data_IF_719454758925
#
_entry.id   IF_719454758925
#
_cell.length_a   1.000
_cell.length_b   1.000
_cell.length_c   1.000
_cell.angle_alpha   90.00
_cell.angle_beta   90.00
_cell.angle_gamma   90.00
#
_symmetry.space_group_name_H-M   'P 1'
#
loop_
_entity.id
_entity.type
_entity.pdbx_description
1 polymer ?
#
# COMPACT_ATOMS: atom_id res chain seq x y z
N UNK A 1 -5.58 20.59 60.70
CA UNK A 1 -5.13 21.02 59.60
C UNK A 1 -4.17 19.95 58.28
N UNK A 2 -3.39 19.00 59.16
CA UNK A 2 -2.74 17.99 58.50
C UNK A 2 -3.79 17.22 57.21
N UNK A 3 -4.96 16.91 57.42
CA UNK A 3 -5.71 15.87 56.83
C UNK A 3 -6.34 17.31 55.38
N UNK A 4 -6.20 18.37 55.91
CA UNK A 4 -7.03 19.22 54.71
C UNK A 4 -6.31 18.98 53.39
N UNK A 5 -4.54 19.14 53.97
CA UNK A 5 -3.65 19.49 52.88
C UNK A 5 -3.23 17.91 52.10
N UNK A 6 -3.74 16.55 53.02
CA UNK A 6 -3.92 15.31 52.25
C UNK A 6 -4.62 15.39 50.92
N UNK A 7 -5.87 15.78 51.53
CA UNK A 7 -6.78 15.75 50.39
C UNK A 7 -6.55 16.57 49.09
N UNK A 8 -5.80 17.86 49.34
CA UNK A 8 -5.46 18.73 48.23
C UNK A 8 -4.40 18.21 47.33
N UNK A 9 -3.11 17.57 47.94
CA UNK A 9 -2.54 16.65 47.77
C UNK A 9 -2.83 15.49 46.79
N UNK A 10 -3.64 14.88 47.31
CA UNK A 10 -4.56 13.60 46.36
C UNK A 10 -5.21 14.10 45.07
N UNK A 11 -6.22 14.94 45.45
CA UNK A 11 -6.40 15.86 43.89
C UNK A 11 -5.26 16.23 42.74
N UNK A 12 -4.38 16.86 43.63
CA UNK A 12 -3.68 17.41 42.53
C UNK A 12 -2.50 16.24 42.07
N UNK A 13 -2.57 15.01 42.54
CA UNK A 13 -1.78 13.85 41.98
C UNK A 13 -2.89 13.17 40.73
N UNK A 14 -4.28 13.06 41.19
CA UNK A 14 -5.47 12.37 40.15
C UNK A 14 -5.53 13.48 38.94
N UNK A 15 -5.35 15.31 39.02
CA UNK A 15 -5.33 15.81 38.07
C UNK A 15 -4.62 15.87 37.29
N UNK A 16 -2.89 15.64 37.58
CA UNK A 16 -1.73 15.53 36.69
C UNK A 16 -1.77 13.79 36.00
N UNK A 17 -2.17 12.76 36.80
CA UNK A 17 -2.33 11.68 36.34
C UNK A 17 -3.48 11.77 35.19
N UNK A 18 -4.29 12.50 35.30
CA UNK A 18 -5.42 12.47 34.48
C UNK A 18 -4.81 13.55 33.01
N UNK A 19 -3.96 14.37 33.50
CA UNK A 19 -3.28 15.19 32.43
C UNK A 19 -2.62 14.57 31.49
N UNK A 20 -1.54 13.75 32.10
CA UNK A 20 -0.82 12.79 32.01
C UNK A 20 -1.53 11.66 31.02
N UNK A 21 -2.28 10.96 31.39
CA UNK A 21 -3.13 10.07 30.25
C UNK A 21 -3.64 10.53 29.03
N UNK A 22 -4.49 11.93 28.96
CA UNK A 22 -4.85 12.45 27.77
C UNK A 22 -3.79 13.39 27.24
N UNK A 23 -2.77 13.58 27.65
CA UNK A 23 -1.34 14.17 26.75
C UNK A 23 -1.22 13.40 25.76
N UNK A 24 -1.23 11.85 26.38
CA UNK A 24 -0.58 10.61 25.59
C UNK A 24 -1.81 10.53 24.46
N UNK A 25 -2.44 11.26 23.90
CA UNK A 25 -3.06 10.85 22.27
C UNK A 25 -1.46 10.99 21.12
N UNK A 26 -0.77 10.34 21.00
CA UNK A 26 0.08 10.37 19.90
C UNK A 26 -1.21 10.75 19.06
N UNK A 27 -0.89 12.12 18.21
CA UNK A 27 -0.94 12.25 17.02
C UNK A 27 -0.64 11.43 16.31
N UNK A 28 -1.67 10.61 15.78
CA UNK A 28 -1.76 9.12 14.85
C UNK A 28 -1.08 10.10 13.54
N UNK A 29 0.32 9.84 13.41
CA UNK A 29 0.70 9.98 11.81
C UNK A 29 0.34 9.63 10.95
N UNK A 30 -0.11 10.33 9.97
CA UNK A 30 -0.69 9.95 8.83
C UNK A 30 0.12 10.55 7.24
N UNK A 31 0.06 10.04 6.45
CA UNK A 31 0.49 10.38 5.37
C UNK A 31 0.15 11.48 4.93
N UNK A 32 0.79 12.67 4.67
CA UNK A 32 0.11 13.81 4.20
C UNK A 32 0.49 14.44 3.21
N UNK A 33 -0.15 14.75 1.97
CA UNK A 33 0.75 14.93 0.52
C UNK A 33 0.91 16.72 0.74
N UNK A 34 1.71 16.84 0.21
CA UNK A 34 2.82 18.60 0.12
C UNK A 34 3.27 18.67 -0.85
N UNK A 35 3.57 19.62 -1.48
CA UNK A 35 3.78 20.37 -2.88
C UNK A 35 5.32 19.56 -2.81
N UNK A 36 5.52 18.97 -4.24
CA UNK A 36 6.69 17.74 -3.97
C UNK A 36 7.61 18.76 -3.89
N UNK A 37 8.92 18.36 -3.30
CA UNK A 37 9.87 18.66 -3.83
C UNK A 37 11.11 18.99 -4.90
N UNK A 38 11.77 20.41 -4.98
CA UNK A 38 12.30 20.70 -6.35
C UNK A 38 13.31 19.70 -6.54
N UNK A 39 13.55 19.33 -5.67
CA UNK A 39 15.65 18.90 -6.26
C UNK A 39 15.52 17.42 -5.06
N UNK A 40 14.61 17.07 -4.33
CA UNK A 40 15.06 16.21 -3.42
C UNK A 40 14.43 14.85 -4.19
N UNK A 41 14.95 13.60 -4.14
CA UNK A 41 14.87 12.26 -5.09
C UNK A 41 15.41 11.02 -4.48
N UNK A 42 14.86 10.28 -4.60
CA UNK A 42 15.01 8.77 -4.19
C UNK A 42 16.21 8.07 -5.02
N UNK A 43 17.27 7.99 -4.78
CA UNK A 43 18.21 7.12 -5.49
C UNK A 43 18.31 5.73 -5.38
N UNK A 44 17.38 5.21 -4.69
CA UNK A 44 17.26 3.75 -4.69
C UNK A 44 15.71 3.82 -3.95
N UNK A 45 14.44 3.03 -4.55
CA UNK A 45 13.56 2.32 -4.48
C UNK A 45 13.50 1.24 -4.53
N UNK A 46 13.00 -0.19 -3.97
CA UNK A 46 13.10 -1.51 -3.69
C UNK A 46 12.09 -2.55 -3.53
N UNK A 47 11.57 -3.09 -4.35
CA UNK A 47 10.55 -4.03 -3.74
C UNK A 47 11.54 -5.83 -3.84
N UNK A 48 11.20 -6.40 -3.46
CA UNK A 48 11.70 -7.32 -3.47
C UNK A 48 10.96 -8.60 -2.68
N UNK A 49 10.67 -9.99 -3.80
CA UNK A 49 9.91 -10.78 -3.69
C UNK A 49 10.87 -12.32 -3.34
N UNK A 50 11.22 -12.75 -2.36
CA UNK A 50 11.84 -14.02 -2.65
C UNK A 50 11.16 -15.65 -2.09
N UNK A 51 11.46 -16.73 -2.36
CA UNK A 51 10.77 -17.77 -2.07
C UNK A 51 11.48 -18.48 -1.32
N UNK A 52 11.36 -18.67 -0.05
CA UNK A 52 12.03 -19.94 0.82
C UNK A 52 11.05 -21.10 0.84
N UNK A 53 11.70 -22.19 0.07
CA UNK A 53 11.31 -23.33 0.31
C UNK A 53 11.13 -24.08 1.70
N UNK A 54 10.70 -24.74 2.35
CA UNK A 54 10.63 -25.39 3.65
C UNK A 54 10.48 -26.38 2.99
N UNK A 55 12.11 -27.04 3.75
CA UNK A 55 12.73 -28.39 4.01
C UNK A 55 11.98 -29.22 4.03
N UNK A 56 11.26 -29.31 5.07
CA UNK A 56 10.69 -30.44 5.77
C UNK A 56 8.94 -30.69 4.92
N UNK A 57 8.15 -29.75 4.61
CA UNK A 57 7.18 -29.67 3.50
C UNK A 57 6.99 -29.48 2.13
N UNK A 58 7.56 -29.95 1.44
CA UNK A 58 7.75 -29.20 -0.10
C UNK A 58 6.53 -28.48 -0.41
N UNK A 59 5.16 -28.48 -0.12
CA UNK A 59 3.56 -28.05 -1.00
C UNK A 59 3.95 -26.85 0.53
N UNK A 60 4.91 -26.28 0.97
CA UNK A 60 4.29 -25.15 1.82
C UNK A 60 6.24 -24.36 1.50
N UNK A 61 5.75 -23.36 1.25
CA UNK A 61 6.90 -22.09 1.55
C UNK A 61 6.85 -20.85 2.35
N UNK A 62 8.07 -19.93 2.64
CA UNK A 62 7.60 -18.71 2.64
C UNK A 62 7.77 -18.06 1.57
N UNK A 63 7.08 -16.67 1.60
CA UNK A 63 7.58 -15.62 0.77
C UNK A 63 8.18 -14.57 1.99
N UNK A 64 9.59 -14.19 1.79
CA UNK A 64 10.05 -13.25 2.14
C UNK A 64 9.75 -12.12 1.21
N UNK A 65 9.49 -10.51 1.97
CA UNK A 65 9.07 -9.76 1.50
C UNK A 65 9.72 -8.62 2.04
N UNK A 66 10.87 -8.12 0.95
CA UNK A 66 11.80 -7.05 1.78
C UNK A 66 11.15 -5.59 0.57
N UNK A 67 11.73 -4.69 1.62
CA UNK A 67 11.30 -3.00 0.53
C UNK A 67 12.35 -2.26 1.40
N UNK A 68 13.39 -1.69 0.58
CA UNK A 68 14.46 -0.86 0.60
C UNK A 68 14.18 0.19 0.17
N UNK A 69 14.17 1.46 0.37
CA UNK A 69 15.03 2.92 -0.15
C UNK A 69 15.59 3.85 0.40
N UNK A 70 16.17 4.68 0.05
CA UNK A 70 17.55 5.57 -0.49
C UNK A 70 17.24 6.76 -1.14
N UNK A 71 17.67 7.39 0.11
CA UNK A 71 17.12 9.34 -0.93
C UNK A 71 18.38 10.27 -0.57
N UNK A 72 18.50 10.95 -1.16
CA UNK A 72 19.90 11.98 -1.32
C UNK A 72 19.57 12.69 -0.27
N UNK A 73 19.08 12.57 0.80
CA UNK A 73 19.17 13.52 1.90
C UNK A 73 18.43 12.83 2.83
N UNK A 74 18.83 13.60 3.99
CA UNK A 74 17.81 13.16 5.30
C UNK A 74 16.53 13.84 5.19
N UNK A 75 15.58 13.36 5.19
CA UNK A 75 14.24 13.78 5.37
C UNK A 75 13.93 14.16 6.83
N UNK A 76 12.96 14.84 7.23
CA UNK A 76 12.38 15.44 8.65
C UNK A 76 11.14 13.84 9.07
N UNK A 77 10.45 13.48 8.19
CA UNK A 77 10.10 12.49 8.60
C UNK A 77 9.87 11.25 7.22
N UNK A 78 10.16 10.35 7.58
CA UNK A 78 10.00 8.99 6.52
C UNK A 78 9.69 7.65 6.75
N UNK A 79 8.57 7.52 5.64
CA UNK A 79 7.79 5.94 5.59
C UNK A 79 7.68 5.53 4.55
N UNK A 80 8.12 4.09 4.56
CA UNK A 80 7.90 3.07 3.44
C UNK A 80 6.11 1.89 3.47
N UNK A 81 5.91 2.02 2.75
CA UNK A 81 4.55 1.04 3.15
C UNK A 81 4.80 0.44 1.96
N UNK A 82 4.57 -1.31 2.24
CA UNK A 82 3.89 -2.13 1.12
C UNK A 82 2.68 -2.70 1.19
N UNK A 83 2.60 -2.84 0.36
CA UNK A 83 1.20 -4.17 -0.13
C UNK A 83 1.55 -5.68 -0.58
N UNK A 84 1.38 -6.55 -0.04
CA UNK A 84 2.06 -7.30 -1.64
C UNK A 84 0.28 -8.75 -1.29
N UNK A 85 -0.06 -8.89 -2.36
CA UNK A 85 -1.11 -9.53 -2.99
C UNK A 85 -0.65 -11.31 -3.39
N UNK A 86 -1.72 -11.66 -3.45
CA UNK A 86 -1.55 -13.23 -3.80
C UNK A 86 -2.96 -13.27 -4.82
N UNK A 87 -2.71 -14.06 -5.71
CA UNK A 87 -3.55 -13.81 -6.74
C UNK A 87 -4.90 -12.67 -7.05
N UNK A 88 -4.47 -11.57 -7.06
CA UNK A 88 -5.02 -9.99 -6.94
C UNK A 88 -5.78 -9.95 -5.57
N UNK A 89 -5.56 -10.54 -4.46
CA UNK A 89 -5.96 -10.47 -3.32
C UNK A 89 -4.82 -9.49 -2.14
N UNK A 90 -5.16 -8.90 -1.43
CA UNK A 90 -4.01 -8.56 -0.44
C UNK A 90 -3.91 -9.93 0.79
N UNK A 91 -2.72 -10.14 1.35
CA UNK A 91 -2.31 -10.98 2.34
C UNK A 91 -1.61 -10.38 3.16
N UNK A 92 -0.61 -9.32 2.55
CA UNK A 92 0.13 -8.89 3.61
C UNK A 92 0.59 -7.14 3.58
N UNK A 93 0.00 -6.38 4.41
CA UNK A 93 1.07 -5.02 4.60
C UNK A 93 1.91 -4.64 5.40
N UNK A 94 3.20 -4.55 4.86
CA UNK A 94 3.96 -3.87 5.70
C UNK A 94 4.37 -2.13 6.12
N UNK A 95 4.61 -2.09 6.72
CA UNK A 95 5.66 -0.31 7.33
C UNK A 95 4.18 0.68 7.58
N UNK A 96 3.01 0.19 7.82
CA UNK A 96 1.94 1.01 8.37
C UNK A 96 2.87 1.14 9.61
N UNK A 97 2.35 2.65 10.12
CA UNK A 97 2.69 3.38 11.50
C UNK A 97 4.06 3.29 11.59
N UNK A 98 4.99 2.92 10.68
CA UNK A 98 6.75 2.60 10.96
C UNK A 98 7.24 3.65 10.95
N UNK A 99 6.58 4.79 11.26
CA UNK A 99 7.66 5.87 10.97
C UNK A 99 9.05 6.02 11.33
N UNK A 100 9.96 6.91 10.95
CA UNK A 100 11.41 7.52 10.74
C UNK A 100 11.53 8.80 10.60
N UNK A 101 12.08 9.14 11.61
CA UNK A 101 12.81 10.61 11.82
C UNK A 101 14.09 10.94 11.38
N UNK A 102 14.65 12.01 10.92
CA UNK A 102 15.41 12.20 10.09
C UNK A 102 17.13 11.03 9.70
N UNK A 103 15.62 10.33 8.47
CA UNK A 103 16.51 9.64 7.63
C UNK A 103 16.91 9.52 6.16
N UNK A 104 17.49 8.95 5.52
CA UNK A 104 17.89 8.90 4.41
C UNK A 104 17.70 7.16 3.76
N UNK A 105 17.28 6.80 4.51
CA UNK A 105 17.36 5.14 4.01
C UNK A 105 16.56 4.23 5.18
N UNK A 106 15.77 3.60 4.65
CA UNK A 106 14.86 2.35 4.91
C UNK A 106 14.92 1.42 4.42
N UNK A 107 14.90 0.27 5.29
CA UNK A 107 14.50 -1.02 5.33
C UNK A 107 13.72 -1.78 6.23
N UNK A 108 12.88 -2.43 5.17
CA UNK A 108 11.43 -3.27 5.86
C UNK A 108 11.96 -4.86 5.01
N UNK A 109 11.53 -5.79 6.44
CA UNK A 109 11.58 -7.28 5.89
C UNK A 109 10.18 -7.98 6.56
N UNK A 110 9.28 -8.71 5.93
CA UNK A 110 8.42 -9.57 6.86
C UNK A 110 8.59 -11.14 5.90
N UNK A 111 8.02 -11.91 6.48
CA UNK A 111 7.57 -13.37 5.83
C UNK A 111 6.20 -13.77 5.98
N UNK A 112 5.50 -14.36 5.30
CA UNK A 112 4.32 -15.13 4.90
C UNK A 112 4.02 -16.12 4.58
N UNK A 113 4.09 -17.18 4.99
CA UNK A 113 3.98 -18.73 5.39
C UNK A 113 2.65 -19.59 3.95
N UNK A 114 2.80 -19.57 2.94
CA UNK A 114 2.17 -19.75 1.95
C UNK A 114 2.14 -21.32 1.49
N UNK A 115 1.02 -21.73 0.58
CA UNK A 115 0.86 -22.99 0.16
C UNK A 115 0.48 -22.92 -1.61
N UNK A 116 0.38 -24.31 -2.09
CA UNK A 116 -0.05 -24.01 -3.38
C UNK A 116 0.61 -23.15 -4.13
N UNK A 117 0.09 -23.11 -5.58
CA UNK A 117 0.66 -22.26 -6.44
C UNK A 117 0.00 -20.83 -6.29
N UNK A 118 1.11 -19.83 -6.87
CA UNK A 118 0.59 -18.29 -6.62
C UNK A 118 1.55 -17.48 -7.69
N UNK A 119 0.37 -16.45 -7.79
CA UNK A 119 0.86 -15.01 -8.59
C UNK A 119 0.80 -14.18 -7.47
N UNK A 120 2.06 -13.50 -7.08
CA UNK A 120 2.25 -12.73 -6.31
C UNK A 120 2.60 -11.36 -7.14
N UNK A 121 2.08 -10.50 -5.94
CA UNK A 121 2.12 -8.99 -6.54
C UNK A 121 2.77 -7.91 -5.87
N UNK A 122 3.78 -7.52 -5.41
CA UNK A 122 4.09 -6.68 -4.63
C UNK A 122 4.22 -4.98 -5.11
N UNK A 123 3.35 -3.90 -4.40
CA UNK A 123 3.69 -2.57 -4.61
C UNK A 123 4.31 -1.81 -3.29
N UNK A 124 4.99 -0.78 -3.26
CA UNK A 124 5.96 -0.11 -2.26
C UNK A 124 5.54 1.18 -2.28
N UNK A 125 5.48 1.52 -1.90
CA UNK A 125 5.18 3.74 -1.58
C UNK A 125 6.06 3.91 -0.39
N UNK A 126 6.90 4.85 -1.00
CA UNK A 126 8.32 5.02 -0.38
C UNK A 126 8.13 6.64 -0.09
N UNK A 127 8.16 7.26 1.14
CA UNK A 127 7.20 8.69 1.30
C UNK A 127 8.90 9.47 2.62
N UNK A 128 8.73 10.75 2.20
CA UNK A 128 9.47 11.84 2.72
C UNK A 128 8.96 12.97 2.81
N UNK A 129 8.81 13.40 3.99
CA UNK A 129 8.92 14.99 4.12
C UNK A 129 10.46 15.71 4.09
N UNK A 130 10.38 16.53 3.39
CA UNK A 130 11.24 17.55 3.52
C UNK A 130 11.10 18.77 4.06
N UNK A 131 12.13 19.15 5.33
CA UNK A 131 11.38 20.83 6.17
C UNK A 131 13.13 21.53 5.87
N UNK A 132 12.37 22.74 4.83
CA UNK A 132 13.75 23.70 4.35
C UNK A 132 12.61 24.98 4.51
N UNK A 133 13.44 26.00 5.09
CA UNK A 133 13.24 27.73 5.70
C UNK A 133 11.47 27.59 6.26
N UNK A 134 11.03 26.08 6.99
CA UNK A 134 9.73 26.93 7.27
C UNK A 134 8.66 25.46 6.81
N UNK A 135 9.11 25.92 5.80
CA UNK A 135 8.09 24.66 4.53
C UNK A 135 8.11 22.78 4.75
N UNK A 136 7.01 22.57 4.41
CA UNK A 136 7.01 21.67 4.61
C UNK A 136 6.95 20.72 3.51
N UNK A 137 7.86 19.34 2.14
CA UNK A 137 7.36 19.15 0.94
C UNK A 137 7.47 18.20 0.98
N UNK A 138 7.03 17.24 -0.08
CA UNK A 138 6.60 16.05 -0.27
C UNK A 138 7.63 15.21 -1.28
N UNK A 139 8.67 14.15 -1.02
CA UNK A 139 9.55 13.30 -1.50
C UNK A 139 8.80 11.59 -1.73
N UNK A 140 8.64 11.45 -3.34
CA UNK A 140 8.10 9.80 -2.96
C UNK A 140 8.49 9.45 -4.20
N UNK A 141 8.41 8.22 -4.33
CA UNK A 141 8.83 6.82 -5.02
C UNK A 141 7.82 5.47 -5.35
N UNK A 142 7.57 5.06 -6.18
CA UNK A 142 7.22 3.65 -5.61
C UNK A 142 8.26 2.56 -6.69
N UNK A 143 7.77 1.41 -5.48
CA UNK A 143 8.62 0.27 -6.19
C UNK A 143 7.85 -1.09 -6.53
N UNK A 144 7.85 -2.03 -7.36
CA UNK A 144 7.03 -3.59 -7.84
C UNK A 144 7.97 -4.33 -7.76
N UNK A 145 7.83 -5.50 -7.39
CA UNK A 145 7.86 -7.19 -8.08
C UNK A 145 6.55 -7.69 -7.78
N UNK A 146 7.33 -8.90 -8.64
CA UNK A 146 6.14 -10.06 -8.54
C UNK A 146 7.03 -11.36 -8.89
N UNK A 147 6.30 -12.45 -8.01
CA UNK A 147 6.76 -13.25 -7.99
C UNK A 147 6.11 -14.71 -8.86
N UNK A 148 6.58 -15.64 -9.99
CA UNK A 148 5.20 -16.61 -9.83
C UNK A 148 5.91 -17.86 -9.14
N UNK A 149 4.51 -18.55 -8.21
CA UNK A 149 4.91 -20.16 -7.55
C UNK A 149 4.62 -20.76 -8.13
N UNK A 150 4.88 -22.00 -8.02
CA UNK A 150 4.15 -23.13 -8.72
C UNK A 150 4.34 -24.34 -8.22
N UNK A 151 3.89 -24.66 -7.27
CA UNK A 151 3.41 -25.88 -6.57
C UNK A 151 3.14 -27.34 -7.95
N UNK A 152 3.61 -28.12 -8.60
CA UNK A 152 3.25 -28.71 -9.55
C UNK A 152 3.69 -30.43 -9.32
N UNK A 153 2.87 -31.47 -9.06
CA UNK A 153 3.44 -33.05 -9.07
C UNK A 153 4.02 -33.07 -9.94
N UNK A 154 4.43 -32.25 -11.19
CA UNK A 154 5.46 -33.03 -12.08
C UNK A 154 7.07 -32.55 -12.12
N UNK A 155 6.77 -31.32 -10.97
CA UNK A 155 8.14 -31.16 -11.11
C UNK A 155 8.47 -31.29 -9.41
N UNK A 156 10.21 -32.18 -8.71
CA UNK A 156 10.35 -32.49 -7.83
C UNK A 156 10.65 -31.52 -6.93
N UNK A 157 10.60 -30.03 -7.03
CA UNK A 157 10.54 -28.91 -6.21
C UNK A 157 9.94 -27.57 -6.86
N UNK A 158 9.53 -27.05 -6.08
CA UNK A 158 8.90 -25.31 -6.37
C UNK A 158 9.79 -24.76 -7.25
N UNK A 159 8.52 -24.49 -8.62
CA UNK A 159 9.17 -23.75 -9.61
C UNK A 159 8.69 -22.21 -8.83
N UNK A 160 9.79 -21.20 -9.18
CA UNK A 160 9.41 -19.78 -8.87
C UNK A 160 10.07 -19.22 -9.95
N UNK A 161 10.02 -17.67 -10.81
CA UNK A 161 10.52 -17.19 -11.42
C UNK A 161 9.84 -15.61 -11.44
N UNK A 162 10.54 -14.83 -11.39
CA UNK A 162 9.99 -12.76 -11.82
C UNK A 162 9.40 -12.78 -13.12
N UNK A 163 10.20 -13.57 -14.15
CA UNK A 163 10.15 -13.13 -15.38
C UNK A 163 10.08 -14.71 -16.42
N UNK A 164 9.63 -14.85 -17.38
CA UNK A 164 9.64 -15.91 -17.89
C UNK A 164 11.21 -16.20 -18.73
N UNK A 165 12.01 -17.27 -18.48
CA UNK A 165 13.34 -17.24 -19.57
C UNK A 165 12.93 -18.63 -20.19
N UNK A 166 11.98 -19.45 -19.58
CA UNK A 166 11.85 -20.61 -20.89
C UNK A 166 10.08 -20.56 -21.17
N UNK A 167 10.00 -21.79 -22.39
CA UNK A 167 9.12 -22.36 -22.86
C UNK A 167 7.64 -22.47 -21.62
N UNK A 168 8.12 -22.94 -20.44
CA UNK A 168 7.36 -23.52 -19.84
C UNK A 168 6.84 -22.64 -18.89
N UNK A 169 7.89 -22.18 -18.03
CA UNK A 169 7.53 -20.89 -17.14
C UNK A 169 6.45 -19.51 -17.87
N UNK A 170 6.98 -19.45 -19.73
CA UNK A 170 5.67 -18.31 -20.28
C UNK A 170 4.15 -19.14 -20.20
N UNK A 171 4.09 -20.25 -20.22
CA UNK A 171 2.93 -21.01 -20.30
C UNK A 171 2.58 -20.56 -19.08
N UNK A 172 3.25 -20.73 -17.83
CA UNK A 172 2.92 -20.39 -16.85
C UNK A 172 2.21 -19.41 -16.29
N UNK A 173 3.34 -17.82 -16.58
CA UNK A 173 3.13 -17.06 -16.14
C UNK A 173 1.58 -16.83 -17.39
N UNK A 174 1.73 -16.92 -18.76
CA UNK A 174 0.10 -16.65 -19.41
C UNK A 174 -1.05 -17.15 -18.77
N UNK A 175 -0.99 -18.66 -18.18
CA UNK A 175 -1.64 -18.86 -17.56
C UNK A 175 -2.22 -17.83 -16.16
N UNK A 176 -1.42 -17.73 -15.40
CA UNK A 176 -1.67 -17.42 -14.44
C UNK A 176 -1.91 -15.73 -14.41
N UNK A 177 -1.34 -14.86 -15.08
CA UNK A 177 -2.06 -13.56 -15.92
C UNK A 177 -3.88 -13.26 -16.31
N UNK A 178 -3.89 -14.56 -16.65
CA UNK A 178 -5.09 -14.58 -17.64
C UNK A 178 -6.42 -14.98 -16.46
N UNK A 179 -5.72 -15.88 -15.61
CA UNK A 179 -7.06 -16.30 -14.74
C UNK A 179 -6.92 -15.08 -13.93
N UNK A 180 -5.69 -14.45 -13.43
CA UNK A 180 -5.68 -13.67 -12.38
C UNK A 180 -6.81 -12.22 -12.82
N UNK A 181 -5.96 -11.44 -14.47
CA UNK A 181 -6.80 -10.41 -14.86
C UNK A 181 -8.40 -11.24 -14.93
N UNK A 182 -8.96 -12.17 -15.44
CA UNK A 182 -10.07 -12.72 -15.52
C UNK A 182 -11.15 -12.23 -13.96
N UNK A 183 -10.08 -12.96 -13.13
CA UNK A 183 -11.01 -12.87 -12.18
C UNK A 183 -11.28 -11.45 -11.68
N UNK A 184 -10.56 -10.65 -11.23
CA UNK A 184 -10.41 -9.56 -11.22
C UNK A 184 -11.13 -8.44 -12.20
N UNK A 185 -11.36 -8.40 -12.87
CA UNK A 185 -11.83 -7.87 -14.35
C UNK A 185 -13.52 -8.34 -13.81
N UNK A 186 -13.66 -9.82 -13.62
CA UNK A 186 -15.05 -10.06 -12.99
C UNK A 186 -15.88 -9.32 -11.60
N UNK A 187 -14.92 -9.31 -10.41
CA UNK A 187 -14.91 -8.31 -9.85
C UNK A 187 -14.81 -6.93 -9.83
N UNK A 188 -14.40 -6.11 -10.80
CA UNK A 188 -14.78 -4.78 -11.03
C UNK A 188 -15.94 -4.20 -11.65
N UNK A 189 -16.28 -5.68 -12.36
CA UNK A 189 -17.21 -5.31 -13.42
C UNK A 189 -18.44 -5.29 -12.19
N UNK A 190 -18.50 -5.77 -11.80
CA UNK A 190 -19.72 -6.17 -10.66
C UNK A 190 -19.71 -5.25 -9.40
N UNK A 191 -18.70 -4.61 -9.09
CA UNK A 191 -18.12 -3.25 -8.12
C UNK A 191 -19.02 -2.21 -9.21
N UNK A 192 -18.37 -1.79 -9.77
CA UNK A 192 -18.68 -0.93 -10.56
C UNK A 192 -20.33 -0.60 -11.16
N UNK A 193 -21.00 -2.09 -11.64
CA UNK A 193 -22.33 -1.79 -11.56
C UNK A 193 -23.19 -1.69 -10.32
N UNK A 194 -22.98 -2.44 -9.35
CA UNK A 194 -23.43 -2.05 -8.11
C UNK A 194 -23.63 -0.97 -7.43
N UNK A 195 -22.47 0.05 -8.18
CA UNK A 195 -21.78 0.99 -7.38
C UNK A 195 -22.59 2.21 -8.70
N UNK A 196 -23.37 2.03 -9.41
CA UNK A 196 -23.62 2.30 -10.72
C UNK A 196 -22.71 3.36 -11.71
N UNK A 197 -21.59 3.40 -11.01
CA UNK A 197 -20.08 3.83 -12.22
C UNK A 197 -20.58 3.35 -13.57
N UNK A 198 -20.84 4.58 -14.45
CA UNK A 198 -20.73 4.50 -16.36
C UNK A 198 -18.94 4.34 -16.26
N UNK A 199 -18.75 2.69 -16.36
CA UNK A 199 -17.64 2.68 -16.84
C UNK A 199 -16.65 3.43 -18.08
N UNK A 200 -17.87 3.61 -18.96
CA UNK A 200 -17.57 4.05 -20.47
C UNK A 200 -16.42 5.51 -20.25
N UNK A 201 -16.82 6.33 -19.08
CA UNK A 201 -16.11 7.44 -18.63
C UNK A 201 -14.86 7.55 -18.02
N UNK A 202 -14.42 6.18 -17.70
CA UNK A 202 -13.05 6.40 -17.15
C UNK A 202 -12.46 5.59 -18.10
N UNK A 203 -11.09 5.59 -17.65
CA UNK A 203 -9.90 4.70 -17.95
C UNK A 203 -9.70 4.17 -16.71
N UNK A 204 -9.35 3.10 -16.97
CA UNK A 204 -8.61 2.00 -15.81
C UNK A 204 -7.34 1.49 -15.47
N UNK A 205 -6.67 1.72 -14.34
CA UNK A 205 -5.35 1.64 -13.83
C UNK A 205 -5.42 0.55 -12.66
N UNK A 206 -5.39 -0.45 -12.50
CA UNK A 206 -5.13 -1.39 -11.41
C UNK A 206 -3.68 -0.69 -10.56
N UNK A 207 -3.86 -0.24 -9.09
CA UNK A 207 -2.90 0.19 -8.33
C UNK A 207 -1.53 -0.50 -8.43
N UNK A 208 -1.57 -1.81 -8.81
CA UNK A 208 -0.38 -2.51 -8.90
C UNK A 208 0.90 -2.24 -10.26
N UNK A 209 -0.43 -1.72 -10.84
CA UNK A 209 0.59 -1.28 -12.34
C UNK A 209 0.80 0.47 -12.25
N UNK A 210 0.72 0.63 -10.96
CA UNK A 210 1.30 2.66 -10.44
C UNK A 210 2.50 2.85 -10.73
N UNK A 211 3.39 2.24 -10.18
CA UNK A 211 5.08 2.24 -9.90
C UNK A 211 5.81 2.78 -11.75
N UNK A 212 4.47 2.23 -12.87
CA UNK A 212 5.13 2.54 -14.00
C UNK A 212 5.07 4.08 -14.46
N UNK A 213 4.38 4.71 -13.59
CA UNK A 213 4.02 6.36 -13.80
C UNK A 213 4.71 7.10 -12.62
N UNK A 214 5.78 6.44 -12.41
CA UNK A 214 7.09 7.25 -11.79
C UNK A 214 7.89 8.17 -12.47
N UNK A 215 8.14 7.55 -13.93
CA UNK A 215 8.89 8.68 -14.91
C UNK A 215 8.34 9.00 -15.46
N UNK A 216 6.67 8.36 -16.02
CA UNK A 216 5.81 8.65 -17.21
C UNK A 216 4.31 9.38 -16.72
N UNK A 217 3.98 10.40 -17.39
CA UNK A 217 2.61 11.10 -17.01
C UNK A 217 1.40 10.09 -16.95
N UNK A 218 0.38 10.13 -15.78
CA UNK A 218 -0.63 9.11 -16.06
C UNK A 218 -1.46 10.11 -17.31
N UNK A 219 -2.49 9.01 -18.21
CA UNK A 219 -2.83 8.99 -19.08
C UNK A 219 -3.81 10.37 -18.86
N UNK A 220 -3.39 11.61 -19.95
CA UNK A 220 -4.58 12.85 -19.91
C UNK A 220 -4.23 13.92 -19.15
N UNK A 221 -2.68 13.75 -18.27
CA UNK A 221 -2.12 14.41 -17.29
C UNK A 221 -0.58 14.88 -17.59
N UNK A 222 -0.14 15.77 -16.81
CA UNK A 222 1.73 15.99 -17.13
C UNK A 222 2.37 15.26 -15.76
N UNK A 223 3.37 15.35 -15.99
CA UNK A 223 4.38 14.41 -15.40
C UNK A 223 3.83 14.87 -13.96
N UNK A 224 4.45 16.07 -13.62
CA UNK A 224 4.32 17.24 -11.99
C UNK A 224 2.72 16.78 -11.57
N UNK A 225 1.40 16.72 -12.49
CA UNK A 225 -0.01 16.68 -11.91
C UNK A 225 -0.30 14.90 -11.70
N UNK A 226 0.56 14.32 -12.41
CA UNK A 226 0.42 13.00 -12.16
C UNK A 226 1.54 12.52 -10.80
N UNK A 227 2.28 13.08 -10.65
CA UNK A 227 2.96 12.51 -9.14
C UNK A 227 2.01 13.31 -8.35
N UNK A 228 1.40 14.60 -8.27
CA UNK A 228 0.30 14.94 -7.22
C UNK A 228 -0.35 14.27 -7.06
N UNK A 229 -1.01 13.87 -7.99
CA UNK A 229 -2.50 12.87 -7.90
C UNK A 229 -2.11 11.57 -7.20
N UNK A 230 -0.80 11.01 -7.61
CA UNK A 230 -0.34 9.83 -6.82
C UNK A 230 -0.13 9.87 -5.53
N UNK A 231 0.14 11.17 -4.88
CA UNK A 231 0.64 11.38 -3.80
C UNK A 231 -0.24 11.40 -3.14
N UNK A 232 -1.63 12.46 -3.31
CA UNK A 232 -2.99 12.65 -2.96
C UNK A 232 -3.31 10.99 -2.70
N UNK A 233 -3.78 10.39 -3.88
CA UNK A 233 -4.12 8.77 -3.44
C UNK A 233 -3.45 8.21 -3.02
N UNK A 234 -2.55 7.94 -2.13
CA UNK A 234 -1.74 7.39 -1.40
C UNK A 234 -2.12 8.18 0.13
N UNK A 235 -2.11 9.17 0.54
CA UNK A 235 -2.71 9.77 1.33
C UNK A 235 -4.21 9.32 1.65
N UNK A 236 -4.80 9.64 0.78
CA UNK A 236 -6.61 8.73 0.24
C UNK A 236 -6.51 7.17 1.04
N UNK A 237 -5.62 6.71 0.26
CA UNK A 237 -5.10 4.77 0.78
C UNK A 237 -4.91 4.86 2.18
N UNK A 238 -3.77 5.69 3.16
CA UNK A 238 -3.14 5.82 4.24
C UNK A 238 -4.66 5.89 4.81
N UNK A 239 -5.15 6.55 4.76
CA UNK A 239 -6.32 7.18 5.70
C UNK A 239 -7.72 6.65 5.76
N UNK A 240 -8.28 5.91 4.43
CA UNK A 240 -9.38 5.26 4.11
C UNK A 240 -9.23 3.43 3.98
N UNK A 241 -7.71 3.19 3.64
CA UNK A 241 -7.51 2.01 3.58
C UNK A 241 -6.63 0.85 4.57
N UNK A 242 -5.77 1.76 4.60
CA UNK A 242 -4.35 1.26 5.62
C UNK A 242 -4.88 1.08 6.73
N UNK A 243 -5.28 2.55 7.46
CA UNK A 243 -5.45 2.68 9.20
C UNK A 243 -7.21 1.88 9.63
N UNK A 244 -7.62 0.75 8.30
CA UNK A 244 -9.15 -0.05 8.49
C UNK A 244 -10.32 0.76 7.48
N UNK A 245 -10.99 -0.32 7.39
CA UNK A 245 -12.08 -0.09 6.43
C UNK A 245 -12.84 0.83 7.56
N UNK A 246 -13.24 1.57 7.31
CA UNK A 246 -14.71 1.70 8.67
C UNK A 246 -15.48 1.69 7.66
N UNK A 247 -16.64 1.04 7.99
CA UNK A 247 -18.21 0.72 7.69
C UNK A 247 -19.29 1.99 7.99
N UNK A 248 -20.47 1.91 7.32
CA UNK A 248 -21.34 2.76 7.83
C UNK A 248 -21.72 2.77 9.08
N UNK A 249 -21.95 1.42 9.33
CA UNK A 249 -22.37 0.75 10.87
C UNK A 249 -21.75 1.56 11.80
N UNK A 250 -20.01 2.26 11.69
CA UNK A 250 -19.06 2.52 12.66
C UNK A 250 -17.80 1.22 12.63
N UNK A 251 -18.37 0.00 12.12
CA UNK A 251 -17.04 -0.61 12.61
C UNK A 251 -15.89 -0.91 11.48
N UNK A 252 -15.04 -1.39 11.43
CA UNK A 252 -13.57 -1.55 10.93
C UNK A 252 -13.87 -3.03 10.51
N UNK A 253 -13.43 -2.85 9.14
CA UNK A 253 -12.97 -4.50 8.49
C UNK A 253 -11.62 -4.35 8.13
N UNK A 254 -10.91 -5.55 8.00
CA UNK A 254 -9.73 -5.76 7.90
C UNK A 254 -9.37 -5.76 6.11
N UNK A 255 -8.05 -4.79 5.96
CA UNK A 255 -8.05 -4.84 4.66
C UNK A 255 -7.20 -6.13 4.10
N UNK A 256 -6.88 -7.13 4.98
CA UNK A 256 -6.70 -8.74 3.77
C UNK A 256 -8.19 -9.13 3.51
N UNK A 257 -7.41 -9.78 2.69
CA UNK A 257 -7.98 -10.73 1.57
C UNK A 257 -9.11 -9.56 0.48
N UNK A 258 -8.87 -8.32 0.73
CA UNK A 258 -8.99 -7.01 0.10
C UNK A 258 -8.90 -7.23 -1.59
N UNK A 259 -9.17 -7.39 -2.78
CA UNK A 259 -8.59 -7.08 -4.03
C UNK A 259 -7.71 -5.94 -4.42
N UNK A 260 -6.58 -6.40 -4.96
CA UNK A 260 -6.03 -4.76 -5.95
C UNK A 260 -7.33 -4.12 -6.01
N UNK A 261 -6.53 -2.57 -5.46
CA UNK A 261 -7.66 -1.33 -5.90
C UNK A 261 -7.82 -0.96 -7.11
N UNK A 262 -8.58 -0.87 -8.15
CA UNK A 262 -8.48 -0.17 -9.43
C UNK A 262 -8.98 1.13 -9.30
N UNK A 263 -8.14 1.81 -9.92
CA UNK A 263 -8.35 3.79 -10.24
C UNK A 263 -8.94 3.60 -11.59
N UNK A 264 -9.98 4.61 -11.36
CA UNK A 264 -11.12 5.11 -12.57
C UNK A 264 -10.59 6.40 -12.50
N UNK A 265 -9.78 6.53 -13.76
CA UNK A 265 -9.51 8.05 -14.03
C UNK A 265 -10.65 8.96 -15.25
N UNK A 266 -11.18 9.69 -14.72
CA UNK A 266 -12.58 10.28 -15.39
C UNK A 266 -11.89 11.19 -16.29
N UNK A 267 -12.38 10.50 -17.91
CA UNK A 267 -11.79 11.19 -19.04
C UNK A 267 -11.74 12.63 -19.15
N UNK A 268 -12.54 13.33 -18.43
CA UNK A 268 -12.56 14.84 -18.29
C UNK A 268 -11.46 15.15 -17.58
N UNK A 269 -11.09 14.70 -16.70
CA UNK A 269 -9.95 14.98 -16.16
C UNK A 269 -9.87 15.11 -14.17
N UNK A 270 -11.57 15.01 -14.11
CA UNK A 270 -11.93 16.42 -13.02
C UNK A 270 -11.82 15.45 -11.28
N UNK A 271 -12.08 13.83 -11.82
CA UNK A 271 -12.05 13.24 -10.72
C UNK A 271 -11.32 11.34 -10.94
N UNK A 272 -10.57 11.14 -9.44
CA UNK A 272 -10.29 9.99 -9.57
C UNK A 272 -11.18 9.04 -8.73
N UNK A 273 -11.50 7.81 -9.04
CA UNK A 273 -12.78 7.05 -8.26
C UNK A 273 -11.49 5.76 -7.95
N UNK A 274 -11.70 4.83 -6.86
CA UNK A 274 -10.84 4.23 -5.92
C UNK A 274 -11.87 2.74 -5.61
N UNK A 275 -11.67 2.00 -6.64
CA UNK A 275 -12.83 0.90 -5.86
C UNK A 275 -11.92 -0.32 -5.33
N UNK A 276 -11.88 -0.96 -4.43
CA UNK A 276 -11.83 -2.13 -4.15
C UNK A 276 -13.14 -3.40 -3.56
N UNK A 277 -13.19 -4.69 -3.60
CA UNK A 277 -13.71 -5.42 -2.83
C UNK A 277 -12.63 -6.01 -1.29
N UNK A 278 -13.70 -5.91 -0.72
CA UNK A 278 -13.40 -6.53 0.94
C UNK A 278 -13.40 -8.18 0.78
N UNK A 279 -12.82 -9.00 1.53
CA UNK A 279 -13.16 -9.76 1.96
C UNK A 279 -14.65 -10.48 2.05
N UNK A 280 -15.26 -10.11 2.42
CA UNK A 280 -16.59 -9.65 2.53
C UNK A 280 -17.42 -9.90 1.16
N UNK A 281 -16.35 -9.47 -0.01
CA UNK A 281 -17.31 -9.33 -1.29
C UNK A 281 -17.94 -7.91 -1.43
N UNK A 282 -17.82 -6.78 -0.42
CA UNK A 282 -18.55 -5.54 -0.36
C UNK A 282 -17.61 -4.94 -1.11
N UNK A 283 -18.29 -4.24 -2.37
CA UNK A 283 -17.41 -2.75 -2.54
C UNK A 283 -17.38 -1.63 -1.90
N UNK A 284 -16.19 -1.10 -2.04
CA UNK A 284 -16.08 -0.38 -1.53
C UNK A 284 -15.61 0.66 -2.62
N UNK A 285 -15.73 2.47 -2.32
CA UNK A 285 -15.67 3.30 -2.84
C UNK A 285 -14.85 4.62 -2.65
N UNK A 286 -13.50 5.31 -2.92
CA UNK A 286 -13.12 6.09 -2.69
C UNK A 286 -13.36 7.22 -3.82
N UNK A 287 -13.37 8.23 -3.45
CA UNK A 287 -13.36 9.87 -4.52
C UNK A 287 -12.42 10.95 -3.89
N UNK A 288 -11.86 11.00 -5.20
CA UNK A 288 -10.74 12.11 -4.98
C UNK A 288 -11.04 12.95 -6.55
N UNK A 289 -10.79 14.37 -5.70
CA UNK A 289 -11.26 15.56 -6.86
C UNK A 289 -9.95 15.72 -7.33
N UNK A 290 -9.55 16.00 -8.81
CA UNK A 290 -8.72 16.30 -9.33
C UNK A 290 -8.95 18.33 -9.68
N UNK A 291 -8.23 19.26 -8.77
CA UNK A 291 -8.57 20.47 -9.46
C UNK A 291 -7.07 20.76 -10.62
#
# INVERSE_FOLDING_TARGET
MKKKYAIVIGIFIVILFLIIKTAKHPVQETITFFPLHKNAQFIDAETMLTLIPNKQNKSKYKIEYEIYSKLDRKAYLRQDIGLLFKNGRLIKPIGIKKWQQHSSKLTLNDTVNERDSGYYEAISFHYGEIQEKGMISSVQRMSFDKLYVIDSKFTPNLLSFHSAATKEEKQWEDTFNQMNKKQLDQLWIQAISKLGINRSQYRTIPLSSLPNYNDRPLPGFTKNKSQEIIGKLWEGLYKNYLLGIKKEDGTSESLIGSTVPLLLFNKNNKELLIIFITKSQEPYLLKQIIN
#
